data_IF_678682044858
#
_entry.id   IF_678682044858
#
_cell.length_a   1.000
_cell.length_b   1.000
_cell.length_c   1.000
_cell.angle_alpha   90.00
_cell.angle_beta   90.00
_cell.angle_gamma   90.00
#
_symmetry.space_group_name_H-M   'P 1'
#
loop_
_entity.id
_entity.type
_entity.pdbx_description
1 polymer ?
#
# COMPACT_ATOMS: atom_id res chain seq x y z
N UNK A 1 -3.70 -10.59 27.49
CA UNK A 1 -2.18 -9.99 26.64
C UNK A 1 -1.96 -8.90 26.74
N UNK A 2 -1.87 -7.92 27.12
CA UNK A 2 -1.30 -6.57 26.30
C UNK A 2 -1.26 -6.90 25.05
N UNK A 3 -1.78 -6.40 24.20
CA UNK A 3 -1.75 -6.34 22.66
C UNK A 3 -0.22 -5.28 22.38
N UNK A 4 0.53 -5.75 21.71
CA UNK A 4 2.10 -4.90 21.69
C UNK A 4 1.60 -3.77 20.69
N UNK A 5 1.28 -2.67 20.97
CA UNK A 5 0.93 -1.17 20.42
C UNK A 5 1.95 -0.78 19.25
N UNK A 6 2.98 -1.36 18.88
CA UNK A 6 4.06 -1.04 17.82
C UNK A 6 3.51 -1.86 16.65
N UNK A 7 3.68 -1.27 15.81
CA UNK A 7 3.84 -1.64 14.11
C UNK A 7 4.88 -1.47 14.00
N UNK A 8 5.84 -2.84 13.83
CA UNK A 8 7.13 -2.59 13.17
C UNK A 8 7.10 -3.45 12.20
N UNK A 9 6.42 -3.96 11.61
CA UNK A 9 6.13 -5.26 10.05
C UNK A 9 5.17 -4.51 8.95
N UNK A 10 5.47 -4.54 7.88
CA UNK A 10 4.88 -3.79 6.98
C UNK A 10 4.86 -5.11 5.46
N UNK A 11 3.50 -5.70 5.24
CA UNK A 11 3.59 -6.59 4.39
C UNK A 11 3.30 -5.86 2.94
N UNK A 12 3.69 -6.21 1.61
CA UNK A 12 4.10 -5.95 0.65
C UNK A 12 2.84 -6.62 -0.26
N UNK A 13 1.65 -6.93 -0.58
CA UNK A 13 1.13 -7.91 -1.91
C UNK A 13 2.00 -7.41 -2.97
N UNK A 14 2.69 -7.85 -3.66
CA UNK A 14 3.46 -7.82 -5.26
C UNK A 14 3.41 -8.68 -6.19
N UNK A 15 2.53 -9.86 -5.96
CA UNK A 15 2.28 -10.90 -6.79
C UNK A 15 1.47 -10.79 -7.82
N UNK A 16 0.84 -9.83 -7.71
CA UNK A 16 -0.17 -9.58 -9.01
C UNK A 16 0.24 -9.37 -10.28
N UNK A 17 -0.21 -9.96 -11.56
CA UNK A 17 -0.17 -9.84 -12.69
C UNK A 17 0.01 -8.63 -13.83
N UNK A 18 -0.60 -7.77 -13.25
CA UNK A 18 -0.19 -6.35 -13.68
C UNK A 18 -0.89 -6.15 -14.84
N UNK A 19 -1.91 -7.04 -15.23
CA UNK A 19 -2.25 -7.12 -17.07
C UNK A 19 -3.45 -5.67 -17.51
N UNK A 20 -3.57 -4.75 -16.45
CA UNK A 20 -4.27 -3.32 -16.59
C UNK A 20 -2.80 -2.76 -17.70
N UNK A 21 -1.70 -2.71 -17.67
CA UNK A 21 -0.76 -2.09 -17.98
C UNK A 21 0.27 -2.73 -19.31
N UNK A 22 -0.30 -3.88 -19.69
CA UNK A 22 -0.04 -4.65 -20.74
C UNK A 22 -0.04 -3.46 -22.05
N UNK A 23 1.11 -3.20 -22.91
CA UNK A 23 2.49 -4.54 -22.88
C UNK A 23 3.57 -4.24 -22.15
N UNK A 24 3.36 -2.92 -21.04
CA UNK A 24 4.97 -2.74 -20.47
C UNK A 24 4.92 -3.40 -19.31
N UNK A 25 3.81 -4.54 -18.69
CA UNK A 25 4.46 -5.05 -17.92
C UNK A 25 4.40 -6.71 -18.21
N UNK A 26 4.83 -6.81 -19.64
CA UNK A 26 5.07 -8.40 -19.77
C UNK A 26 6.20 -8.61 -19.12
N UNK A 27 7.42 -7.59 -19.05
CA UNK A 27 8.57 -8.09 -18.28
C UNK A 27 9.09 -7.41 -17.40
N UNK A 28 7.93 -6.08 -16.92
CA UNK A 28 8.35 -5.53 -15.70
C UNK A 28 7.24 -5.62 -14.42
N UNK A 29 7.49 -6.37 -13.74
CA UNK A 29 6.24 -5.83 -12.66
C UNK A 29 5.49 -4.24 -12.39
N UNK A 30 4.38 -4.48 -12.29
CA UNK A 30 3.52 -2.85 -12.17
C UNK A 30 3.56 -1.60 -11.54
N UNK A 31 4.73 -2.87 -9.80
CA UNK A 31 4.96 -2.23 -8.74
C UNK A 31 6.30 -1.33 -8.99
N UNK A 32 7.16 -1.50 -10.54
CA UNK A 32 8.21 -0.90 -10.90
C UNK A 32 8.22 0.06 -12.19
N UNK A 33 6.83 0.53 -12.47
CA UNK A 33 6.42 1.65 -13.18
C UNK A 33 7.25 2.86 -12.62
N UNK A 34 7.73 3.71 -13.38
CA UNK A 34 8.57 4.95 -12.46
C UNK A 34 7.17 6.20 -12.31
N UNK A 35 6.88 6.58 -11.44
CA UNK A 35 6.52 8.05 -11.19
C UNK A 35 7.51 8.68 -10.83
N UNK A 36 7.54 9.86 -12.11
CA UNK A 36 8.38 10.81 -12.68
C UNK A 36 10.10 9.47 -12.64
N UNK A 37 10.85 9.59 -11.58
CA UNK A 37 12.42 8.94 -11.46
C UNK A 37 12.43 7.67 -10.41
N UNK A 38 10.85 7.30 -9.68
CA UNK A 38 11.21 6.94 -8.68
C UNK A 38 9.99 5.47 -8.80
N UNK A 39 10.31 4.08 -8.67
CA UNK A 39 9.23 3.03 -9.00
C UNK A 39 8.44 3.05 -8.08
N UNK A 40 7.09 3.21 -7.98
CA UNK A 40 5.46 2.76 -7.75
C UNK A 40 5.81 2.40 -6.23
N UNK A 41 6.30 0.87 -5.94
CA UNK A 41 6.89 0.55 -4.75
C UNK A 41 7.67 1.17 -3.97
N UNK A 42 8.52 1.77 -4.20
CA UNK A 42 9.31 2.94 -3.59
C UNK A 42 8.80 3.74 -2.75
N UNK A 43 7.58 4.17 -2.83
CA UNK A 43 6.75 5.08 -2.41
C UNK A 43 6.18 4.96 -1.06
N UNK A 44 5.39 3.38 -1.16
CA UNK A 44 4.68 2.66 -0.15
C UNK A 44 5.88 2.26 1.08
N UNK A 45 7.32 1.79 0.28
CA UNK A 45 8.28 1.49 1.34
C UNK A 45 8.58 2.75 2.31
N UNK A 46 8.92 3.65 2.01
CA UNK A 46 9.08 5.05 2.00
C UNK A 46 8.12 5.31 3.01
N UNK A 47 6.95 5.50 2.43
CA UNK A 47 5.87 5.67 3.22
C UNK A 47 5.83 5.28 4.76
N UNK A 48 6.00 3.80 4.72
CA UNK A 48 6.12 2.92 6.11
C UNK A 48 7.38 2.94 6.51
N UNK A 49 8.43 3.10 6.19
CA UNK A 49 10.03 4.07 6.55
C UNK A 49 9.60 5.12 7.53
N UNK A 50 9.16 5.80 7.13
CA UNK A 50 8.53 7.27 7.94
C UNK A 50 7.42 7.31 8.89
N UNK A 51 7.28 5.76 8.97
CA UNK A 51 6.06 5.97 10.05
C UNK A 51 6.76 5.34 11.11
N UNK A 52 7.86 4.82 11.17
CA UNK A 52 8.44 4.05 11.82
C UNK A 52 8.78 3.05 11.79
N UNK A 53 8.65 1.96 10.72
CA UNK A 53 8.33 0.59 10.27
C UNK A 53 9.45 0.44 9.96
N UNK A 54 10.45 -0.79 10.11
CA UNK A 54 11.67 -1.16 9.70
C UNK A 54 11.66 -2.73 9.17
N UNK A 55 10.71 -3.56 9.22
CA UNK A 55 10.81 -4.63 8.63
C UNK A 55 10.02 -5.07 7.47
N UNK A 56 10.32 -5.18 5.96
CA UNK A 56 9.86 -4.63 4.98
C UNK A 56 9.37 -6.20 4.40
N UNK A 57 8.06 -6.42 4.42
CA UNK A 57 7.78 -8.10 3.67
C UNK A 57 7.07 -7.87 2.38
N UNK A 58 7.97 -8.34 0.99
CA UNK A 58 7.31 -8.47 -0.04
C UNK A 58 6.84 -9.90 -0.35
N UNK A 59 5.60 -9.87 -0.93
CA UNK A 59 4.68 -11.15 -1.11
C UNK A 59 4.97 -11.00 -2.78
N UNK A 60 6.10 -12.02 -2.97
CA UNK A 60 6.20 -12.20 -4.65
C UNK A 60 5.97 -13.39 -4.93
N UNK A 61 5.62 -12.84 -6.52
CA UNK A 61 4.81 -13.86 -7.78
C UNK A 61 6.48 -14.21 -8.20
N UNK A 62 6.49 -15.04 -9.48
CA UNK A 62 7.37 -15.72 -10.08
C UNK A 62 8.44 -14.47 -11.40
N UNK A 63 7.33 -13.67 -11.51
CA UNK A 63 8.17 -12.97 -12.49
C UNK A 63 8.38 -11.19 -11.86
N UNK A 64 8.51 -11.00 -10.25
CA UNK A 64 8.38 -9.74 -9.55
C UNK A 64 10.43 -9.53 -9.38
N UNK A 65 11.69 -10.46 -10.08
CA UNK A 65 12.88 -10.19 -9.49
C UNK A 65 13.49 -8.79 -9.21
N UNK A 66 12.85 -8.11 -10.52
CA UNK A 66 13.32 -6.60 -10.57
C UNK A 66 12.92 -6.21 -9.29
N UNK A 67 11.83 -6.19 -8.08
CA UNK A 67 11.36 -5.81 -7.28
C UNK A 67 12.64 -6.02 -5.74
N UNK A 68 12.83 -7.33 -6.00
CA UNK A 68 13.97 -8.27 -5.45
C UNK A 68 15.34 -7.18 -5.26
N UNK A 69 15.84 -7.08 -6.51
CA UNK A 69 16.87 -6.52 -7.06
C UNK A 69 16.77 -5.05 -6.49
N UNK A 70 15.84 -4.39 -6.74
CA UNK A 70 15.51 -2.71 -6.31
C UNK A 70 15.98 -2.63 -5.12
N UNK A 71 15.24 -3.46 -3.96
CA UNK A 71 15.76 -3.54 -2.46
C UNK A 71 16.85 -4.12 -1.93
N UNK A 72 18.22 -4.95 -2.64
CA UNK A 72 19.23 -5.32 -2.61
C UNK A 72 20.16 -4.30 -3.07
N UNK A 73 21.66 -4.15 -2.39
CA UNK A 73 23.01 -3.74 -2.82
C UNK A 73 23.26 -3.99 -4.01
N UNK A 74 23.25 -3.02 -4.98
CA UNK A 74 23.47 -2.46 -5.97
C UNK A 74 25.08 -1.93 -6.68
N UNK A 75 26.26 -3.58 -6.21
CA UNK A 75 27.37 -3.61 -5.64
C UNK A 75 28.05 -3.26 -6.73
N UNK A 76 27.80 -3.16 -7.75
CA UNK A 76 28.90 -2.62 -8.96
C UNK A 76 28.26 -1.16 -9.45
N UNK A 77 26.77 -0.86 -9.29
CA UNK A 77 26.93 0.17 -9.64
C UNK A 77 27.40 1.26 -8.32
N UNK A 78 27.35 0.92 -7.14
CA UNK A 78 28.39 1.77 -6.08
C UNK A 78 29.68 1.59 -6.64
N UNK A 79 30.11 0.35 -6.78
CA UNK A 79 31.30 0.99 -6.82
C UNK A 79 31.71 1.93 -8.26
N UNK A 80 31.31 1.75 -9.01
CA UNK A 80 31.51 2.86 -10.05
C UNK A 80 31.24 4.25 -9.91
N UNK A 81 29.77 4.42 -8.87
CA UNK A 81 29.66 5.78 -8.52
C UNK A 81 30.38 6.01 -7.65
N UNK A 82 31.51 5.53 -6.49
CA UNK A 82 32.40 5.66 -5.37
C UNK A 82 33.43 5.84 -6.47
N UNK A 83 34.00 5.16 -7.36
CA UNK A 83 35.23 5.39 -8.36
C UNK A 83 35.26 6.75 -8.88
N UNK A 84 34.32 6.84 -9.62
CA UNK A 84 33.79 8.38 -10.56
C UNK A 84 33.18 8.86 -9.42
N UNK A 85 33.76 9.66 -8.37
CA UNK A 85 33.36 10.59 -7.30
C UNK A 85 31.91 11.03 -7.44
N UNK A 86 30.95 10.54 -7.67
CA UNK A 86 29.71 10.96 -7.48
C UNK A 86 28.77 10.51 -6.82
N UNK A 87 29.44 11.43 -5.37
CA UNK A 87 28.63 11.12 -3.94
C UNK A 87 27.47 11.28 -3.57
N UNK A 88 26.91 12.67 -4.98
CA UNK A 88 25.37 12.73 -4.62
C UNK A 88 24.31 11.38 -5.20
N UNK A 89 24.80 10.91 -6.62
CA UNK A 89 24.15 9.38 -6.89
C UNK A 89 24.26 7.90 -5.88
N UNK A 90 25.18 8.43 -5.49
CA UNK A 90 26.05 7.41 -4.43
C UNK A 90 25.18 6.82 -3.14
N UNK A 91 24.70 8.50 -2.98
CA UNK A 91 23.89 8.89 -1.58
C UNK A 91 22.34 8.00 -1.76
N UNK A 92 21.98 8.59 -3.32
CA UNK A 92 20.87 8.36 -3.69
C UNK A 92 20.55 7.11 -3.48
N UNK A 93 21.24 6.14 -4.38
CA UNK A 93 21.34 5.08 -4.43
C UNK A 93 21.40 4.47 -3.27
N UNK A 94 22.21 4.59 -2.10
CA UNK A 94 22.30 3.86 -0.62
C UNK A 94 20.79 4.32 0.00
N UNK A 95 20.07 5.44 -0.60
CA UNK A 95 19.18 6.05 0.37
C UNK A 95 17.77 5.13 0.06
N UNK A 96 17.51 4.17 -1.04
CA UNK A 96 16.93 3.10 -1.13
C UNK A 96 16.62 2.53 -0.73
N UNK A 97 17.73 1.37 0.40
CA UNK A 97 17.14 0.62 1.60
C UNK A 97 18.19 1.27 2.90
N UNK A 98 17.88 2.62 3.31
CA UNK A 98 18.62 2.35 4.89
C UNK A 98 18.91 1.30 5.42
N UNK A 99 20.24 1.40 6.32
CA UNK A 99 20.82 0.38 7.29
C UNK A 99 19.94 -0.65 7.98
N UNK A 100 19.08 0.82 8.48
CA UNK A 100 18.25 0.07 9.79
C UNK A 100 16.83 -0.27 8.67
N UNK A 101 16.60 -0.84 7.86
CA UNK A 101 15.48 -1.30 7.32
C UNK A 101 15.86 -2.52 6.70
N UNK A 102 15.06 -3.96 6.89
CA UNK A 102 15.47 -5.09 6.60
C UNK A 102 14.48 -5.26 5.39
N UNK A 103 14.80 -6.21 4.67
CA UNK A 103 13.85 -6.88 3.77
C UNK A 103 13.85 -8.18 3.60
N UNK A 104 12.19 -8.86 3.50
CA UNK A 104 11.93 -9.91 3.16
C UNK A 104 11.06 -10.29 1.79
N UNK A 105 11.32 -11.51 1.57
CA UNK A 105 10.52 -11.62 0.54
C UNK A 105 9.89 -13.28 0.62
N UNK A 106 8.67 -13.15 0.50
CA UNK A 106 7.86 -14.96 0.82
C UNK A 106 7.02 -15.09 -0.62
N UNK A 107 7.02 -16.35 -1.16
CA UNK A 107 6.53 -16.44 -2.25
C UNK A 107 4.74 -16.81 -2.06
N UNK A 108 3.79 -16.00 -3.07
CA UNK A 108 2.34 -16.53 -3.52
C UNK A 108 2.10 -17.52 -4.48
N UNK A 109 2.41 -18.98 -4.05
CA UNK A 109 2.83 -19.72 -5.44
C UNK A 109 1.71 -19.63 -5.97
N UNK A 110 0.53 -19.33 -6.05
CA UNK A 110 -0.78 -18.80 -6.44
C UNK A 110 -1.55 -17.84 -6.68
N UNK A 111 -2.04 -16.94 -7.54
CA UNK A 111 -2.67 -16.35 -7.54
C UNK A 111 -3.77 -16.25 -7.04
N UNK A 112 -4.33 -16.38 -5.70
CA UNK A 112 -5.50 -16.99 -4.81
C UNK A 112 -6.33 -15.92 -4.57
N UNK A 113 -5.98 -14.21 -4.68
CA UNK A 113 -6.48 -13.45 -4.04
C UNK A 113 -5.42 -12.30 -2.98
N UNK A 114 -6.23 -11.03 -2.97
CA UNK A 114 -5.43 -10.05 -1.74
C UNK A 114 -5.29 -10.70 -0.05
N UNK A 115 -6.05 -11.71 0.39
CA UNK A 115 -6.04 -12.30 1.32
C UNK A 115 -5.50 -13.18 1.89
N UNK A 116 -4.98 -14.43 0.64
CA UNK A 116 -3.96 -15.11 0.10
C UNK A 116 -2.59 -14.38 0.06
N UNK A 117 -2.54 -13.64 -0.25
CA UNK A 117 -1.17 -13.00 -0.40
C UNK A 117 -1.27 -12.61 0.53
N UNK A 118 -1.49 -12.03 1.82
CA UNK A 118 -1.99 -11.33 3.41
C UNK A 118 -1.36 -12.86 4.32
N UNK A 119 -1.89 -14.13 4.05
CA UNK A 119 -1.58 -14.99 4.69
C UNK A 119 -0.28 -15.55 4.17
N UNK A 120 0.62 -15.84 3.33
CA UNK A 120 1.60 -15.89 2.82
C UNK A 120 2.98 -15.16 3.62
N UNK A 121 2.61 -14.25 4.34
CA UNK A 121 3.33 -13.14 5.12
C UNK A 121 3.80 -13.44 6.43
N UNK A 122 2.77 -14.37 6.96
CA UNK A 122 2.28 -15.09 8.54
C UNK A 122 3.38 -15.57 9.26
N UNK A 123 4.11 -16.43 8.02
CA UNK A 123 5.66 -16.61 9.16
C UNK A 123 6.47 -16.13 9.29
N UNK A 124 6.27 -14.64 8.52
CA UNK A 124 8.00 -13.57 8.70
C UNK A 124 6.93 -12.77 9.92
N UNK A 125 5.40 -12.45 9.80
CA UNK A 125 4.97 -11.81 10.56
C UNK A 125 4.60 -12.16 12.07
N UNK A 126 4.57 -13.49 12.15
CA UNK A 126 4.32 -14.44 13.27
C UNK A 126 3.06 -13.46 14.14
N UNK A 127 2.84 -13.47 15.64
CA UNK A 127 2.21 -12.57 16.68
C UNK A 127 2.59 -11.24 17.36
N UNK A 128 2.37 -10.54 16.10
CA UNK A 128 2.75 -9.30 15.95
C UNK A 128 1.67 -8.21 14.76
N UNK A 129 1.36 -7.21 15.31
CA UNK A 129 0.60 -6.38 14.19
C UNK A 129 1.33 -5.49 13.42
N UNK A 130 0.48 -6.12 12.56
CA UNK A 130 1.41 -4.99 11.21
C UNK A 130 0.55 -4.19 10.35
N UNK A 131 1.45 -3.65 9.00
CA UNK A 131 0.57 -3.03 8.42
C UNK A 131 0.42 -3.86 7.00
N UNK A 132 -0.26 -3.44 6.31
CA UNK A 132 -0.54 -4.21 4.50
C UNK A 132 -0.61 -2.89 4.06
N UNK A 133 0.18 -2.58 2.84
CA UNK A 133 0.81 -0.97 2.44
C UNK A 133 0.00 -1.92 0.56
N UNK A 134 -1.06 -1.48 -0.21
CA UNK A 134 -1.01 -2.03 -1.48
C UNK A 134 -0.16 -0.90 -2.31
N UNK A 135 0.86 -1.36 -3.11
CA UNK A 135 1.56 -0.40 -3.77
C UNK A 135 1.04 0.47 -5.11
N UNK A 136 -0.05 0.21 -5.87
CA UNK A 136 -0.81 0.62 -6.77
C UNK A 136 -1.70 1.97 -5.75
N UNK A 137 -1.76 2.01 -4.96
CA UNK A 137 -2.53 2.89 -3.76
C UNK A 137 -1.09 3.89 -3.92
N UNK A 138 -0.60 4.61 -4.55
CA UNK A 138 -0.34 5.65 -4.14
C UNK A 138 -0.81 6.99 -3.20
N UNK A 139 -0.18 7.22 -2.09
CA UNK A 139 -1.11 8.28 -1.00
C UNK A 139 0.15 8.93 -0.51
N UNK A 140 -0.14 9.94 -0.76
CA UNK A 140 0.43 11.50 -0.37
C UNK A 140 0.03 11.99 1.24
N UNK A 141 0.80 12.33 2.36
CA UNK A 141 -0.05 13.08 3.10
C UNK A 141 -0.44 14.49 3.15
N UNK A 142 -0.99 15.09 3.80
CA UNK A 142 -0.96 16.31 3.24
C UNK A 142 0.04 17.30 3.62
N UNK A 143 0.33 18.71 2.96
CA UNK A 143 1.42 19.51 2.42
C UNK A 143 1.92 19.86 4.25
N UNK A 144 3.28 19.51 4.73
CA UNK A 144 3.63 19.68 5.94
C UNK A 144 3.08 19.14 7.34
N UNK A 145 2.21 17.48 6.41
CA UNK A 145 1.22 16.84 7.87
C UNK A 145 2.54 15.29 7.55
N UNK A 146 1.83 14.68 8.36
CA UNK A 146 2.13 13.16 8.60
C UNK A 146 2.07 12.37 7.24
N UNK A 147 2.67 11.39 6.68
CA UNK A 147 2.41 9.94 5.59
C UNK A 147 1.04 9.68 6.52
N UNK A 148 0.05 9.38 5.35
CA UNK A 148 -1.24 8.53 5.80
C UNK A 148 -0.99 7.38 6.89
N UNK A 149 -0.11 6.29 6.80
CA UNK A 149 1.00 5.46 7.58
C UNK A 149 0.85 5.73 9.05
N UNK A 150 1.49 7.21 8.81
CA UNK A 150 1.93 7.29 10.21
C UNK A 150 0.68 7.80 11.53
N UNK A 151 -0.29 8.68 10.10
CA UNK A 151 -1.69 9.03 10.99
C UNK A 151 -2.19 7.22 11.67
N UNK A 152 -1.98 6.96 10.64
CA UNK A 152 -2.45 5.05 10.76
C UNK A 152 -2.36 4.27 12.24
N UNK A 153 -0.55 4.65 12.60
CA UNK A 153 -0.16 4.26 13.55
C UNK A 153 -0.48 5.03 14.85
N UNK A 154 -0.49 6.18 14.65
CA UNK A 154 -1.33 6.81 15.85
C UNK A 154 -2.58 6.18 16.09
N UNK A 155 -3.24 6.10 15.34
CA UNK A 155 -4.60 5.49 15.28
C UNK A 155 -4.64 4.43 16.22
N UNK A 156 -4.24 3.35 15.44
CA UNK A 156 -3.69 2.15 15.89
C UNK A 156 -3.56 2.14 17.75
N UNK A 157 -2.19 3.04 18.05
CA UNK A 157 -1.72 3.06 19.04
C UNK A 157 -2.98 3.29 20.43
N UNK A 158 -3.74 4.17 19.66
CA UNK A 158 -4.61 4.33 20.48
C UNK A 158 -6.05 3.26 20.85
N UNK A 159 -6.02 2.67 19.91
CA UNK A 159 -7.43 1.79 19.98
C UNK A 159 -7.20 0.13 20.26
N UNK A 160 -5.84 -0.12 20.00
CA UNK A 160 -4.80 -1.62 20.39
C UNK A 160 -5.91 -2.03 19.53
N UNK A 161 -6.49 -1.94 18.23
CA UNK A 161 -7.34 -2.68 17.24
C UNK A 161 -7.04 -2.65 16.10
N UNK A 162 -7.70 -3.17 14.65
CA UNK A 162 -7.01 -3.25 13.59
C UNK A 162 -7.60 -1.67 13.00
N UNK A 163 -7.34 -0.95 12.00
CA UNK A 163 -7.54 0.35 11.70
C UNK A 163 -7.57 0.05 10.23
N UNK A 164 -8.51 0.15 9.44
CA UNK A 164 -8.47 0.44 8.14
C UNK A 164 -8.26 2.17 7.21
N UNK A 165 -7.75 2.23 5.94
CA UNK A 165 -7.88 3.32 5.96
C UNK A 165 -9.40 3.53 4.64
N UNK A 166 -9.94 4.69 4.92
CA UNK A 166 -10.74 4.86 4.39
C UNK A 166 -11.15 5.98 3.24
N UNK A 167 -11.76 6.41 2.34
CA UNK A 167 -12.49 7.83 1.85
C UNK A 167 -13.50 7.30 1.19
N UNK A 168 -14.21 8.57 1.18
CA UNK A 168 -15.60 8.57 0.61
C UNK A 168 -15.26 8.65 -1.26
N UNK A 169 -15.81 7.87 -1.52
CA UNK A 169 -16.07 7.36 -3.25
C UNK A 169 -16.93 7.65 -3.82
N UNK A 170 -17.27 8.07 -5.26
CA UNK A 170 -18.21 8.44 -5.74
C UNK A 170 -19.55 7.10 -5.80
N UNK A 171 -20.29 7.14 -5.73
CA UNK A 171 -20.76 6.27 -5.95
C UNK A 171 -21.13 5.12 -7.60
N UNK A 172 -21.16 5.72 -8.24
CA UNK A 172 -20.67 4.77 -9.32
C UNK A 172 -19.11 3.90 -9.73
N UNK A 173 -18.62 4.62 -8.36
CA UNK A 173 -17.33 3.68 -7.85
C UNK A 173 -17.13 2.68 -7.08
N UNK A 174 -18.35 2.88 -6.08
CA UNK A 174 -18.14 1.72 -4.72
C UNK A 174 -18.53 0.24 -5.20
N UNK A 175 -18.50 -0.37 -6.68
CA UNK A 175 -18.09 -1.47 -7.09
C UNK A 175 -16.57 -1.90 -7.07
N UNK A 176 -15.83 -1.09 -6.97
CA UNK A 176 -14.43 -1.22 -7.37
C UNK A 176 -13.63 -1.24 -5.81
N UNK A 177 -14.35 -1.36 -4.90
CA UNK A 177 -13.65 -0.81 -3.82
C UNK A 177 -14.72 -2.17 -2.53
N UNK A 178 -13.88 -2.62 -1.31
CA UNK A 178 -14.67 -2.78 0.06
C UNK A 178 -15.20 -1.54 0.41
N UNK A 179 -16.77 -1.48 0.62
CA UNK A 179 -17.36 -0.76 1.33
C UNK A 179 -17.56 -0.78 2.57
N UNK A 180 -17.37 -0.36 3.59
CA UNK A 180 -17.43 -0.24 5.17
C UNK A 180 -18.80 0.92 5.60
N UNK A 181 -19.49 0.91 6.44
CA UNK A 181 -20.26 1.28 7.38
C UNK A 181 -20.20 0.97 8.88
N UNK A 182 -20.56 2.29 9.58
CA UNK A 182 -20.24 1.81 10.99
C UNK A 182 -21.23 3.13 12.07
N UNK A 183 -20.70 3.27 13.22
CA UNK A 183 -20.66 4.18 14.42
C UNK A 183 -19.49 5.14 14.33
N UNK A 184 -19.43 6.21 14.68
CA UNK A 184 -18.79 7.31 14.42
C UNK A 184 -18.20 6.40 15.92
N UNK A 185 -16.59 6.86 15.80
CA UNK A 185 -15.70 6.17 17.62
C UNK A 185 -14.51 7.81 18.10
N UNK A 186 -14.88 8.72 17.19
CA UNK A 186 -14.21 10.05 17.95
C UNK A 186 -13.47 10.01 16.54
N UNK A 187 -13.09 11.79 16.65
CA UNK A 187 -12.30 11.99 15.26
C UNK A 187 -12.74 11.76 14.28
N UNK A 188 -11.36 10.95 13.46
CA UNK A 188 -11.68 10.70 11.92
C UNK A 188 -11.37 8.65 11.87
N UNK A 189 -12.33 8.58 13.23
CA UNK A 189 -12.69 7.17 13.47
C UNK A 189 -14.08 6.52 13.51
N UNK A 190 -14.10 5.17 12.73
CA UNK A 190 -15.35 4.75 12.83
C UNK A 190 -15.45 3.58 13.63
N UNK A 191 -15.94 2.80 14.50
CA UNK A 191 -16.39 1.59 14.46
C UNK A 191 -17.13 0.79 13.35
N UNK A 192 -16.54 -0.30 12.51
CA UNK A 192 -16.99 -0.60 11.53
C UNK A 192 -17.88 -1.60 11.85
N UNK A 193 -19.05 -2.01 11.61
CA UNK A 193 -20.50 -2.81 12.09
C UNK A 193 -20.34 -3.47 10.52
N UNK A 194 -20.29 -3.12 9.48
CA UNK A 194 -20.02 -4.09 7.70
C UNK A 194 -19.29 -3.53 7.29
N UNK A 195 -18.61 -4.47 6.25
CA UNK A 195 -17.89 -4.69 5.24
C UNK A 195 -17.99 -5.63 4.46
N UNK A 196 -18.45 -4.72 2.47
CA UNK A 196 -18.47 -5.85 2.07
C UNK A 196 -17.76 -5.43 1.08
N UNK A 197 -17.18 -6.46 0.35
CA UNK A 197 -16.34 -6.19 -0.84
C UNK A 197 -16.89 -6.23 -2.08
N UNK A 198 -16.83 -5.36 -2.86
CA UNK A 198 -17.31 -5.11 -4.57
C UNK A 198 -18.24 -4.65 -4.34
N UNK A 199 -19.35 -3.95 -3.63
CA UNK A 199 -20.95 -4.01 -3.61
C UNK A 199 -21.41 -3.60 -5.01
N UNK A 200 -22.60 -3.87 -5.54
CA UNK A 200 -23.33 -2.82 -6.86
C UNK A 200 -23.79 -1.93 -5.98
N UNK A 201 -23.90 -0.86 -6.51
CA UNK A 201 -24.37 0.45 -5.78
C UNK A 201 -26.01 0.48 -5.02
N UNK A 202 -26.90 -0.11 -5.68
CA UNK A 202 -27.82 -0.12 -4.67
C UNK A 202 -27.93 -1.20 -2.89
N UNK A 203 -26.65 -1.80 -3.40
CA UNK A 203 -26.99 -2.63 -1.92
C UNK A 203 -25.41 -2.38 -1.32
N UNK A 204 -24.79 -1.16 -1.86
CA UNK A 204 -23.74 -0.41 -1.07
C UNK A 204 -23.96 -0.08 0.50
N UNK A 205 -23.70 -0.49 1.29
CA UNK A 205 -23.58 0.00 2.92
C UNK A 205 -23.47 1.69 3.11
N UNK A 206 -22.85 2.09 2.27
CA UNK A 206 -22.54 3.39 2.27
C UNK A 206 -21.55 3.79 1.06
N UNK A 207 -20.72 4.93 0.71
CA UNK A 207 -19.70 5.43 0.33
C UNK A 207 -18.18 5.46 0.85
N UNK A 208 -17.77 5.11 2.01
CA UNK A 208 -17.05 4.88 2.10
C UNK A 208 -16.53 3.30 1.97
N UNK A 209 -15.12 4.05 0.94
CA UNK A 209 -14.65 3.27 0.32
C UNK A 209 -13.00 2.33 1.26
N UNK A 210 -12.41 1.73 0.91
CA UNK A 210 -11.42 1.39 1.83
C UNK A 210 -10.31 1.45 0.87
N UNK A 211 -9.36 2.18 1.10
CA UNK A 211 -7.76 2.62 0.41
C UNK A 211 -6.77 1.96 1.26
N UNK A 212 -6.04 1.24 -0.11
CA UNK A 212 -5.09 0.17 0.24
C UNK A 212 -3.66 0.63 1.07
N UNK A 213 -4.44 0.86 2.81
CA UNK A 213 -3.50 0.48 4.05
C UNK A 213 -4.73 0.26 5.01
N UNK A 214 -3.36 -0.82 5.70
CA UNK A 214 -4.20 -1.37 7.07
C UNK A 214 -3.27 -1.24 8.06
N UNK A 215 -3.78 -1.64 9.29
CA UNK A 215 -2.78 -1.94 10.49
C UNK A 215 -3.66 -3.24 10.83
N UNK A 216 -3.43 -4.29 11.15
CA UNK A 216 -3.79 -5.61 11.25
C UNK A 216 -3.49 -6.36 12.59
N UNK A 217 -4.67 -6.72 13.30
CA UNK A 217 -3.97 -7.53 14.68
C UNK A 217 -3.44 -8.85 13.28
N UNK A 218 -3.15 -10.19 14.37
CA UNK A 218 -2.44 -11.29 13.68
C UNK A 218 -3.69 -12.21 13.90
N UNK A 219 -4.68 -11.90 14.30
CA UNK A 219 -5.95 -12.64 14.69
C UNK A 219 -6.64 -12.91 13.31
N UNK A 220 -6.53 -11.68 12.41
CA UNK A 220 -7.00 -11.59 10.86
C UNK A 220 -6.30 -13.00 10.23
N UNK A 221 -5.03 -13.85 10.57
CA UNK A 221 -4.62 -14.89 9.78
C UNK A 221 -5.43 -15.68 9.81
N UNK A 222 -6.01 -16.69 10.91
CA UNK A 222 -6.70 -17.80 11.41
C UNK A 222 -8.49 -17.42 10.47
N UNK A 223 -8.83 -16.26 10.55
CA UNK A 223 -9.85 -15.88 9.61
C UNK A 223 -9.99 -16.01 8.29
N UNK A 224 -8.81 -15.57 7.52
CA UNK A 224 -8.38 -15.98 6.19
C UNK A 224 -7.72 -16.97 5.56
N UNK A 225 -7.44 -17.68 6.71
CA UNK A 225 -7.31 -19.60 6.75
C UNK A 225 -8.14 -20.14 6.37
N UNK A 226 -9.54 -20.05 7.49
CA UNK A 226 -10.85 -20.44 7.45
C UNK A 226 -12.10 -19.73 6.39
N UNK A 227 -11.95 -18.85 5.87
CA UNK A 227 -12.82 -18.24 4.87
C UNK A 227 -12.93 -19.25 3.35
N UNK A 228 -14.39 -18.82 3.04
CA UNK A 228 -14.80 -20.10 1.71
C UNK A 228 -13.68 -18.55 0.75
N UNK A 229 -13.73 -19.05 -0.49
CA UNK A 229 -13.44 -17.87 -1.58
C UNK A 229 -14.95 -17.10 -1.86
N UNK A 230 -14.20 -15.84 -1.86
CA UNK A 230 -15.52 -14.87 -1.99
C UNK A 230 -15.50 -14.30 -3.84
N UNK A 231 -15.62 -13.06 -3.61
CA UNK A 231 -16.05 -12.70 -5.04
C UNK A 231 -14.95 -12.59 -5.76
N UNK A 232 -15.22 -13.03 -7.20
CA UNK A 232 -14.02 -13.51 -8.04
C UNK A 232 -13.36 -14.93 -8.02
N UNK A 233 -14.38 -15.96 -7.15
CA UNK A 233 -13.27 -17.18 -6.54
C UNK A 233 -12.20 -16.74 -5.62
N UNK A 234 -12.00 -15.67 -5.28
CA UNK A 234 -10.94 -15.67 -4.55
C UNK A 234 -10.73 -15.05 -3.07
N UNK A 235 -9.77 -15.38 -2.14
CA UNK A 235 -9.56 -15.11 -0.81
C UNK A 235 -9.33 -13.50 -0.80
N UNK A 236 -10.33 -12.99 -0.76
CA UNK A 236 -10.47 -11.65 -0.28
C UNK A 236 -10.12 -11.09 1.29
N UNK A 237 -9.32 -10.15 1.27
CA UNK A 237 -8.65 -9.66 2.64
C UNK A 237 -10.13 -8.83 3.40
N UNK A 238 -10.63 -8.36 2.73
CA UNK A 238 -12.44 -7.55 2.96
C UNK A 238 -12.75 -8.98 3.94
N UNK A 239 -13.33 -10.32 3.13
CA UNK A 239 -13.84 -11.02 3.95
C UNK A 239 -13.23 -12.07 5.61
N UNK A 240 -12.26 -11.48 5.07
CA UNK A 240 -11.14 -11.74 6.30
C UNK A 240 -11.23 -11.15 7.42
N UNK A 241 -11.43 -9.57 7.28
CA UNK A 241 -11.61 -8.33 8.05
C UNK A 241 -13.21 -8.70 8.57
N UNK A 242 -14.18 -9.04 7.76
CA UNK A 242 -15.51 -9.34 8.18
C UNK A 242 -15.99 -10.15 9.07
N UNK A 243 -15.27 -11.33 8.74
CA UNK A 243 -14.78 -12.62 9.90
C UNK A 243 -14.57 -12.14 11.19
N UNK A 244 -13.11 -11.66 11.46
CA UNK A 244 -12.60 -10.70 12.36
C UNK A 244 -13.21 -9.91 13.14
N UNK A 245 -14.68 -8.90 12.63
CA UNK A 245 -15.44 -8.31 13.92
C UNK A 245 -16.01 -8.88 14.71
N UNK A 246 -16.07 -10.29 14.18
CA UNK A 246 -16.76 -11.12 15.18
C UNK A 246 -16.37 -11.65 16.30
N UNK A 247 -14.67 -10.93 16.48
CA UNK A 247 -14.03 -11.30 17.41
C UNK A 247 -13.33 -10.53 18.29
N UNK A 248 -13.55 -9.04 16.95
CA UNK A 248 -12.50 -7.80 17.47
C UNK A 248 -12.95 -6.51 17.24
N UNK A 249 -12.96 -5.65 17.85
CA UNK A 249 -13.36 -4.15 17.25
C UNK A 249 -12.10 -4.20 15.62
N UNK A 250 -13.03 -3.86 15.17
CA UNK A 250 -12.27 -2.87 13.57
C UNK A 250 -12.90 -1.58 13.17
N UNK A 251 -11.61 -0.75 13.11
CA UNK A 251 -11.87 0.75 12.65
C UNK A 251 -11.48 0.74 11.45
N UNK A 252 -13.24 1.88 10.97
CA UNK A 252 -12.01 3.23 9.49
C UNK A 252 -11.65 4.18 10.21
N UNK A 253 -10.74 4.61 9.33
CA UNK A 253 -9.97 5.78 9.82
C UNK A 253 -9.91 6.52 8.61
N UNK A 254 -10.44 7.75 8.39
CA UNK A 254 -10.88 8.70 7.35
C UNK A 254 -9.42 9.35 7.53
N UNK A 255 -8.54 9.17 6.65
CA UNK A 255 -7.09 9.84 6.62
C UNK A 255 -7.34 10.98 6.07
N UNK A 256 -6.24 12.04 6.27
CA UNK A 256 -5.74 13.22 5.68
C UNK A 256 -4.74 13.32 4.50
N UNK A 257 -5.00 13.40 3.25
CA UNK A 257 -3.87 13.56 2.12
C UNK A 257 -4.37 13.34 0.35
N UNK A 258 -3.79 12.45 -0.85
CA UNK A 258 -4.61 12.21 -1.41
C UNK A 258 -4.49 10.95 -1.80
N UNK A 259 -5.10 10.13 -2.16
CA UNK A 259 -4.68 8.87 -3.26
C UNK A 259 -4.68 9.29 -4.39
N UNK A 260 -3.49 8.44 -5.35
CA UNK A 260 -3.73 8.30 -6.49
C UNK A 260 -4.01 6.52 -7.09
N UNK A 261 -5.15 6.05 -7.20
CA UNK A 261 -5.15 4.66 -8.30
C UNK A 261 -4.66 4.46 -9.28
N UNK A 262 -2.83 3.88 -9.09
CA UNK A 262 -2.14 4.00 -9.85
C UNK A 262 -1.92 2.32 -10.23
N UNK A 263 -3.13 1.45 -9.83
CA UNK A 263 -3.76 0.05 -10.87
C UNK A 263 -4.74 0.90 -12.09
N UNK A 264 -4.52 1.98 -12.65
CA UNK A 264 -5.48 2.92 -13.44
C UNK A 264 -4.47 3.18 -14.23
N UNK A 265 -4.82 3.31 -15.50
CA UNK A 265 -3.68 4.59 -16.46
C UNK A 265 -3.96 5.97 -15.97
N UNK A 266 -5.56 6.41 -15.63
CA UNK A 266 -5.82 7.20 -15.22
C UNK A 266 -5.30 8.06 -14.26
N UNK A 267 -5.18 7.35 -12.45
CA UNK A 267 -4.57 7.53 -11.96
C UNK A 267 -3.19 7.50 -12.03
N UNK A 268 -2.49 6.48 -12.51
CA UNK A 268 -1.01 6.56 -12.88
C UNK A 268 -0.77 7.59 -13.61
N UNK A 269 -1.06 8.18 -14.89
CA UNK A 269 -1.39 9.58 -15.02
C UNK A 269 -1.26 11.06 -14.48
N UNK A 270 -2.06 11.10 -13.28
CA UNK A 270 -2.68 11.78 -12.45
C UNK A 270 -1.28 11.91 -11.07
N UNK A 271 -1.18 10.72 -11.05
CA UNK A 271 0.18 10.71 -10.16
C UNK A 271 1.56 11.01 -10.76
N UNK A 272 1.31 10.60 -11.53
CA UNK A 272 3.18 11.28 -12.55
C UNK A 272 3.16 12.47 -12.89
N UNK A 273 1.51 13.34 -12.90
CA UNK A 273 1.97 14.50 -13.47
C UNK A 273 1.90 15.83 -12.29
N UNK A 274 1.52 15.23 -11.54
CA UNK A 274 1.54 15.74 -9.71
C UNK A 274 2.44 16.31 -9.31
N UNK A 275 3.19 14.64 -9.37
CA UNK A 275 4.45 14.65 -8.55
C UNK A 275 5.53 15.17 -9.56
N UNK A 276 5.38 14.99 -10.98
CA UNK A 276 6.49 15.99 -11.83
C UNK A 276 6.47 17.26 -11.87
N UNK A 277 5.24 17.99 -11.44
CA UNK A 277 5.09 19.57 -10.79
C UNK A 277 5.34 20.12 -9.80
N UNK A 278 6.03 18.80 -8.45
CA UNK A 278 6.37 19.50 -7.33
C UNK A 278 7.86 18.65 -7.14
N UNK A 279 8.51 18.15 -7.88
CA UNK A 279 10.02 17.11 -8.56
C UNK A 279 10.99 18.55 -8.56
N UNK A 280 11.56 18.48 -7.29
CA UNK A 280 12.79 19.86 -7.11
C UNK A 280 13.37 19.98 -8.93
N UNK A 281 13.92 18.84 -9.43
CA UNK A 281 14.60 19.49 -10.82
C UNK A 281 13.82 19.24 -11.93
N UNK A 282 12.32 18.93 -12.23
CA UNK A 282 11.89 19.03 -13.14
C UNK A 282 10.59 19.91 -13.35
N UNK A 283 10.40 20.03 -12.06
CA UNK A 283 8.89 20.57 -11.85
C UNK A 283 8.45 21.94 -11.97
N UNK A 284 9.49 23.27 -12.48
CA UNK A 284 9.25 24.16 -13.05
C UNK A 284 9.48 24.09 -14.46
N UNK A 285 10.42 23.53 -15.15
CA UNK A 285 9.94 23.23 -16.50
C UNK A 285 9.07 22.41 -17.13
N UNK A 286 8.42 21.39 -15.81
CA UNK A 286 7.28 20.99 -16.54
C UNK A 286 6.13 21.93 -16.72
N UNK A 287 6.20 22.48 -15.69
CA UNK A 287 5.21 23.35 -15.21
C UNK A 287 5.12 24.19 -16.68
N UNK A 288 6.26 24.95 -17.27
CA UNK A 288 6.41 25.94 -18.32
C UNK A 288 5.88 25.10 -19.54
N UNK A 289 6.23 23.65 -19.90
CA UNK A 289 5.86 22.99 -20.51
C UNK A 289 4.10 22.55 -21.27
N UNK A 290 3.50 22.42 -19.80
CA UNK A 290 1.97 22.12 -19.60
C UNK A 290 1.00 23.46 -20.51
N UNK A 291 1.83 24.93 -19.69
CA UNK A 291 1.11 26.18 -19.86
C UNK A 291 1.30 26.41 -21.28
N UNK A 292 1.99 25.48 -21.93
CA UNK A 292 2.23 26.04 -24.06
C UNK A 292 1.39 24.91 -24.53
N UNK A 293 1.14 24.05 -24.08
CA UNK A 293 0.14 22.91 -24.63
C UNK A 293 -1.37 23.47 -24.73
N UNK A 294 -2.08 23.40 -26.32
CA UNK A 294 -3.21 24.06 -26.92
C UNK A 294 -4.03 22.49 -26.20
N UNK A 295 -4.81 22.73 -24.98
CA UNK A 295 -5.69 21.48 -24.70
C UNK A 295 -6.88 21.74 -25.34
#
# INVERSE_FOLDING_TARGET
>A
MTVATTVRKAVFPVAGLGTRFLPATKASPKEMLPVVDKPLIQYAVEEAYAAGIRHMIFVTGRSKRAIEDHFDTAYELEAELETAGKEALLALVRSVQPDDMDCAFVRQPRSLGLGHAVLCAEPLVGNEPFAVLLADDLMVGPQGGQPVLAQMVTAFRQQGRSVIAVQEVPEDQVHKYGIVAGEPAGGQLMRIERIVEKPKADVAPSRMGVAGRYILTPGVFDEIRNQPRGVGGEIQLTDGIARLMAHEAVYAFQYEGKRYDCGSKEGFLEATGELALQHPQVGATFRTYLKGLSL
#
